data_IF_205671253802
#
_entry.id   IF_205671253802
#
_cell.length_a   1.000
_cell.length_b   1.000
_cell.length_c   1.000
_cell.angle_alpha   90.00
_cell.angle_beta   90.00
_cell.angle_gamma   90.00
#
_symmetry.space_group_name_H-M   'P 1'
#
loop_
_entity.id
_entity.type
_entity.pdbx_description
1 polymer ?
#
# COMPACT_ATOMS: atom_id res chain seq x y z
N UNK A 1 -17.12 57.19 13.29
CA UNK A 1 -17.83 56.10 12.62
C UNK A 1 -16.39 55.48 11.84
N UNK A 2 -16.38 54.52 11.94
CA UNK A 2 -14.98 53.92 11.04
C UNK A 2 -14.98 52.63 11.30
N UNK A 3 -15.16 52.23 10.05
CA UNK A 3 -15.86 50.65 8.98
C UNK A 3 -14.31 49.78 9.88
N UNK A 4 -14.49 48.84 10.32
CA UNK A 4 -13.55 47.81 10.93
C UNK A 4 -13.37 46.83 10.05
N UNK A 5 -12.44 46.73 8.90
CA UNK A 5 -12.55 45.45 7.73
C UNK A 5 -12.19 44.59 8.33
N UNK A 6 -12.72 43.60 7.91
CA UNK A 6 -12.98 42.15 8.94
C UNK A 6 -11.86 41.90 7.91
N UNK A 7 -10.89 41.23 7.38
CA UNK A 7 -9.79 40.58 6.87
C UNK A 7 -10.14 38.98 7.43
N UNK A 8 -10.81 38.48 6.61
CA UNK A 8 -10.89 36.94 6.64
C UNK A 8 -9.82 36.57 6.14
N UNK A 9 -8.95 36.38 7.28
CA UNK A 9 -6.96 35.75 6.97
C UNK A 9 -7.99 34.16 6.85
N UNK A 10 -7.94 33.69 6.16
CA UNK A 10 -8.02 32.17 5.91
C UNK A 10 -6.45 31.70 6.21
N UNK A 11 -6.44 31.28 7.60
CA UNK A 11 -5.02 30.41 7.82
C UNK A 11 -4.84 28.73 7.12
N UNK A 12 -3.96 29.17 6.20
CA UNK A 12 -3.44 27.42 5.88
C UNK A 12 -2.98 27.37 7.02
N UNK A 13 -3.58 26.74 8.26
CA UNK A 13 -2.65 25.87 8.75
C UNK A 13 -3.13 24.51 8.77
N UNK A 14 -2.44 24.28 7.74
CA UNK A 14 -2.89 23.10 7.69
C UNK A 14 -2.00 22.34 8.60
N UNK A 15 -2.80 21.57 9.48
CA UNK A 15 -1.97 20.55 10.46
C UNK A 15 -1.89 19.16 9.93
N UNK A 16 -0.23 18.60 9.54
CA UNK A 16 0.11 17.27 9.35
C UNK A 16 -0.67 16.69 9.46
N UNK A 17 -1.97 15.47 8.97
CA UNK A 17 -2.56 14.93 9.22
C UNK A 17 -1.74 13.68 9.89
N UNK A 18 -2.15 12.81 10.92
CA UNK A 18 -1.93 11.76 11.81
C UNK A 18 -0.78 10.93 10.83
N UNK A 19 -1.78 10.46 9.64
CA UNK A 19 -1.53 9.73 8.51
C UNK A 19 0.13 9.98 7.45
N UNK A 20 0.15 11.55 7.10
CA UNK A 20 1.13 12.00 6.72
C UNK A 20 2.31 11.92 7.76
N UNK A 21 2.39 12.11 9.15
CA UNK A 21 3.33 11.80 9.79
C UNK A 21 3.97 10.10 9.85
N UNK A 22 3.02 9.39 9.85
CA UNK A 22 3.42 7.97 9.97
C UNK A 22 4.00 7.57 8.22
N UNK A 23 3.19 8.06 7.11
CA UNK A 23 4.37 8.18 6.12
C UNK A 23 6.13 8.69 5.86
N UNK A 24 6.16 9.89 6.82
CA UNK A 24 7.13 10.50 6.73
C UNK A 24 8.25 9.37 7.85
N UNK A 25 7.84 9.17 8.74
CA UNK A 25 8.37 7.96 9.61
C UNK A 25 8.92 7.06 8.93
N UNK A 26 8.13 6.20 8.40
CA UNK A 26 8.29 5.02 7.88
C UNK A 26 8.77 4.49 6.43
N UNK A 27 9.13 6.25 5.71
CA UNK A 27 9.55 6.57 4.64
C UNK A 27 10.58 5.64 3.73
N UNK A 28 11.64 5.30 4.71
CA UNK A 28 12.83 4.73 3.98
C UNK A 28 12.65 2.82 4.18
N UNK A 29 11.27 3.02 5.33
CA UNK A 29 10.87 1.69 5.84
C UNK A 29 10.58 0.89 3.75
N UNK A 30 9.36 1.75 3.65
CA UNK A 30 8.54 1.39 2.94
C UNK A 30 9.22 1.42 1.32
N UNK A 31 10.29 2.30 1.06
CA UNK A 31 11.16 2.51 0.15
C UNK A 31 11.91 1.15 -0.28
N UNK A 32 12.95 0.85 0.97
CA UNK A 32 13.45 -0.67 0.75
C UNK A 32 12.37 -2.17 0.42
N UNK A 33 11.49 -1.66 1.04
CA UNK A 33 9.89 -2.89 0.93
C UNK A 33 9.99 -2.88 -0.22
N UNK A 34 9.71 -1.37 -1.10
CA UNK A 34 9.34 -1.08 -2.81
C UNK A 34 10.70 -2.09 -3.33
N UNK A 35 12.13 -1.53 -2.56
CA UNK A 35 13.02 -2.51 -3.77
C UNK A 35 13.47 -3.70 -3.32
N UNK A 36 12.79 -4.48 -2.29
CA UNK A 36 13.01 -5.69 -2.38
C UNK A 36 12.12 -6.37 -3.01
N UNK A 37 10.82 -5.63 -3.37
CA UNK A 37 9.70 -6.86 -4.15
C UNK A 37 10.17 -6.41 -5.92
N UNK A 38 11.10 -5.40 -6.18
CA UNK A 38 11.74 -5.06 -7.20
C UNK A 38 13.05 -5.78 -8.12
N UNK A 39 13.67 -6.39 -6.82
CA UNK A 39 14.79 -6.94 -7.18
C UNK A 39 14.45 -8.60 -7.70
N UNK A 40 13.03 -8.93 -7.32
CA UNK A 40 13.03 -10.32 -7.77
C UNK A 40 11.77 -10.20 -9.50
N UNK A 41 13.06 -10.66 -10.38
CA UNK A 41 13.18 -10.55 -11.42
C UNK A 41 11.44 -11.25 -12.31
N UNK A 42 10.55 -10.85 -11.89
CA UNK A 42 9.12 -11.16 -11.91
C UNK A 42 8.66 -10.83 -13.42
N UNK A 43 9.32 -11.28 -14.46
CA UNK A 43 9.29 -10.65 -15.78
C UNK A 43 8.20 -12.20 -16.48
N UNK A 44 6.79 -10.76 -16.79
CA UNK A 44 5.47 -12.13 -17.06
C UNK A 44 5.44 -12.62 -18.47
N UNK A 45 6.01 -11.95 -19.35
CA UNK A 45 6.33 -12.34 -20.63
C UNK A 45 7.55 -13.59 -20.95
N UNK A 46 8.26 -13.90 -19.89
CA UNK A 46 9.36 -14.87 -20.06
C UNK A 46 8.97 -15.75 -19.53
N UNK A 47 8.70 -17.05 -19.90
CA UNK A 47 8.33 -18.72 -19.63
C UNK A 47 9.49 -19.35 -18.29
N UNK A 48 10.27 -18.80 -18.73
CA UNK A 48 11.53 -19.16 -17.62
C UNK A 48 11.37 -18.55 -16.27
N UNK A 49 10.77 -16.96 -16.38
CA UNK A 49 10.71 -16.42 -15.08
C UNK A 49 9.24 -16.71 -14.39
N UNK A 50 8.63 -17.84 -14.42
CA UNK A 50 7.34 -18.57 -14.14
C UNK A 50 7.91 -18.57 -12.57
N UNK A 51 9.07 -19.01 -12.04
CA UNK A 51 9.25 -19.16 -10.30
C UNK A 51 9.40 -18.07 -10.08
N UNK A 52 9.80 -16.94 -10.49
CA UNK A 52 10.09 -15.38 -9.83
C UNK A 52 8.85 -14.87 -9.74
N UNK A 53 7.97 -14.68 -10.43
CA UNK A 53 6.45 -14.56 -10.19
C UNK A 53 5.74 -15.37 -9.47
N UNK A 54 5.97 -16.53 -9.01
CA UNK A 54 5.66 -17.15 -8.02
C UNK A 54 6.18 -16.58 -6.54
N UNK A 55 7.25 -16.09 -6.61
CA UNK A 55 8.20 -15.72 -5.43
C UNK A 55 7.60 -14.39 -4.98
N UNK A 56 7.63 -13.73 -6.48
CA UNK A 56 6.76 -11.63 -6.01
C UNK A 56 5.21 -12.10 -5.67
N UNK A 57 4.39 -13.19 -5.84
CA UNK A 57 3.70 -13.26 -5.46
C UNK A 57 3.10 -13.11 -3.67
N UNK A 58 4.07 -14.74 -3.66
CA UNK A 58 4.48 -15.12 -2.29
C UNK A 58 4.90 -13.98 -1.19
N UNK A 59 5.85 -12.69 -1.37
CA UNK A 59 6.28 -11.72 -1.20
C UNK A 59 5.01 -10.75 -0.80
N UNK A 60 4.30 -10.69 -1.87
CA UNK A 60 2.70 -9.77 -1.76
C UNK A 60 2.12 -10.35 -0.35
N UNK A 61 1.89 -11.60 -0.64
CA UNK A 61 1.13 -12.50 0.37
C UNK A 61 1.39 -11.92 1.76
N UNK A 62 3.36 -12.45 2.10
CA UNK A 62 3.98 -11.70 3.32
C UNK A 62 3.23 -10.34 3.80
N UNK A 63 3.51 -9.50 2.52
CA UNK A 63 3.35 -8.03 2.69
C UNK A 63 2.07 -8.01 3.48
N UNK A 64 1.07 -8.57 2.97
CA UNK A 64 -0.34 -8.03 3.46
C UNK A 64 -0.49 -8.46 4.85
N UNK A 65 0.16 -9.50 4.59
CA UNK A 65 -0.40 -10.20 6.40
C UNK A 65 0.61 -9.76 7.24
N UNK A 66 1.56 -9.07 7.02
CA UNK A 66 2.28 -7.95 8.06
C UNK A 66 1.62 -6.63 7.94
N UNK A 67 0.86 -6.12 7.11
CA UNK A 67 -0.04 -5.06 7.10
C UNK A 67 -1.08 -5.80 8.00
N UNK A 68 -1.99 -6.40 8.54
CA UNK A 68 -2.74 -6.72 8.88
C UNK A 68 -4.25 -7.14 8.12
N UNK A 69 -3.87 -7.45 6.67
CA UNK A 69 -5.02 -7.90 5.85
C UNK A 69 -5.22 -9.43 6.02
N UNK A 70 -6.41 -9.67 6.22
CA UNK A 70 -6.88 -11.37 6.58
C UNK A 70 -6.78 -12.03 5.19
N UNK A 71 -7.05 -13.26 5.61
CA UNK A 71 -7.16 -14.34 4.42
C UNK A 71 -6.78 -14.60 3.62
N UNK A 72 -5.20 -13.85 3.55
CA UNK A 72 -4.46 -14.05 1.88
C UNK A 72 -3.81 -15.35 1.88
N UNK A 73 -4.22 -15.08 0.75
CA UNK A 73 -3.72 -16.48 0.18
C UNK A 73 -3.14 -15.94 -1.65
N UNK A 74 -2.67 -17.35 -2.14
CA UNK A 74 -1.75 -17.10 -3.16
C UNK A 74 -2.54 -18.05 -4.20
N UNK A 75 -3.61 -17.72 -5.09
CA UNK A 75 -4.38 -18.69 -5.72
C UNK A 75 -3.74 -19.12 -6.95
N UNK A 76 -3.87 -20.18 -7.52
CA UNK A 76 -2.95 -20.54 -9.13
C UNK A 76 -4.10 -19.97 -9.70
N UNK A 77 -3.83 -20.00 -10.77
CA UNK A 77 -4.34 -19.96 -12.21
C UNK A 77 -4.28 -20.89 -13.51
N UNK A 78 -4.65 -20.66 -14.50
CA UNK A 78 -4.77 -21.26 -15.97
C UNK A 78 -2.76 -20.73 -16.02
N UNK A 79 -2.61 -19.68 -15.37
CA UNK A 79 -1.79 -18.65 -16.18
C UNK A 79 -0.01 -18.25 -15.06
N UNK A 80 -0.95 -17.13 -14.88
CA UNK A 80 0.17 -16.49 -13.61
C UNK A 80 -1.03 -16.32 -12.43
N UNK A 81 -0.15 -16.59 -10.99
CA UNK A 81 -0.84 -16.59 -9.87
C UNK A 81 -1.81 -15.27 -9.63
N UNK A 82 -2.53 -15.32 -8.88
CA UNK A 82 -3.66 -14.28 -8.09
C UNK A 82 -3.12 -14.28 -6.70
N UNK A 83 -2.87 -13.03 -5.95
CA UNK A 83 -2.62 -12.63 -5.13
C UNK A 83 -4.10 -12.19 -3.88
N UNK A 84 -4.75 -13.05 -3.20
CA UNK A 84 -6.01 -12.37 -2.38
C UNK A 84 -5.74 -12.02 -1.04
N UNK A 85 -6.76 -10.88 -0.63
CA UNK A 85 -6.67 -10.78 0.58
C UNK A 85 -8.20 -10.10 1.05
N UNK A 86 -8.66 -10.37 1.96
CA UNK A 86 -9.64 -9.22 2.86
C UNK A 86 -9.31 -8.72 3.86
N UNK A 87 -9.80 -7.54 3.88
CA UNK A 87 -10.53 -6.82 5.23
C UNK A 87 -11.91 -6.63 5.55
N UNK A 88 -12.27 -6.91 6.74
CA UNK A 88 -13.96 -6.65 6.79
C UNK A 88 -13.98 -6.10 7.89
N UNK A 89 -13.19 -5.32 8.13
CA UNK A 89 -13.51 -5.01 9.60
C UNK A 89 -14.29 -3.01 9.44
N UNK A 90 -15.65 -3.18 8.80
CA UNK A 90 -15.94 -1.83 8.38
C UNK A 90 -17.68 -2.01 9.11
N UNK A 91 -17.58 -1.47 10.26
CA UNK A 91 -18.80 -2.02 10.37
C UNK A 91 -19.93 -0.99 9.99
N UNK A 92 -21.42 -2.05 9.17
CA UNK A 92 -21.97 -1.27 8.34
C UNK A 92 -22.13 -0.99 6.73
N UNK A 93 -21.17 -1.69 6.45
CA UNK A 93 -20.91 -1.62 4.74
C UNK A 93 -20.31 -3.38 4.28
N UNK A 94 -21.21 -3.23 2.99
CA UNK A 94 -20.86 -5.22 2.67
C UNK A 94 -19.22 -5.07 2.64
#
# INVERSE_FOLDING_TARGET
>A
MANAKLTMTIDCGSAVSPWEGYLNEHRDQHLNELLDLLRIPSISSLSDHRPHVREAAEWVEARMQAAGIESVRVMPTGGQPVVYGDWLHAPGKP
#
